data_IF_832295488070
#
_entry.id   IF_832295488070
#
_cell.length_a   1.000
_cell.length_b   1.000
_cell.length_c   1.000
_cell.angle_alpha   90.00
_cell.angle_beta   90.00
_cell.angle_gamma   90.00
#
_symmetry.space_group_name_H-M   'P 1'
#
loop_
_entity.id
_entity.type
_entity.pdbx_description
1 polymer ?
#
# COMPACT_ATOMS: atom_id res chain seq x y z
N UNK A 1 20.32 19.51 -42.40
CA UNK A 1 20.62 18.50 -41.27
C UNK A 1 19.58 17.90 -40.65
N UNK A 2 19.75 16.17 -40.36
CA UNK A 2 18.90 15.60 -39.32
C UNK A 2 19.33 15.18 -38.27
N UNK A 3 19.11 15.38 -36.95
CA UNK A 3 19.60 14.47 -35.78
C UNK A 3 18.59 13.29 -35.15
N UNK A 4 18.66 12.36 -35.36
CA UNK A 4 17.90 11.37 -34.98
C UNK A 4 17.89 10.96 -33.60
N UNK A 5 17.23 10.46 -32.44
CA UNK A 5 17.79 10.31 -31.27
C UNK A 5 17.08 8.85 -30.87
N UNK A 6 18.02 7.84 -30.13
CA UNK A 6 17.65 6.26 -30.11
C UNK A 6 18.18 6.05 -28.74
N UNK A 7 17.27 4.93 -28.69
CA UNK A 7 17.95 4.71 -26.86
C UNK A 7 19.00 4.44 -27.06
N UNK A 8 20.05 3.71 -26.09
CA UNK A 8 21.82 3.34 -25.75
C UNK A 8 21.26 1.73 -26.16
N UNK A 9 20.43 1.31 -25.76
CA UNK A 9 20.51 -0.27 -25.88
C UNK A 9 20.37 -0.61 -27.69
N UNK A 10 19.69 0.49 -28.50
CA UNK A 10 19.69 0.53 -30.07
C UNK A 10 21.23 0.34 -30.81
N UNK A 11 22.17 0.54 -29.94
CA UNK A 11 23.02 1.35 -30.72
C UNK A 11 24.16 0.14 -31.76
N UNK A 12 23.67 -0.91 -31.22
CA UNK A 12 24.24 -1.94 -32.81
C UNK A 12 23.30 -2.37 -33.52
N UNK A 13 21.99 -1.82 -33.44
CA UNK A 13 21.18 -1.59 -34.74
C UNK A 13 21.56 -0.11 -35.82
N UNK A 14 22.03 0.92 -34.69
CA UNK A 14 21.70 1.88 -35.44
C UNK A 14 23.57 2.01 -36.36
N UNK A 15 24.29 1.47 -35.54
CA UNK A 15 25.52 1.45 -36.18
C UNK A 15 25.39 0.61 -37.29
N UNK A 16 25.03 -0.54 -37.31
CA UNK A 16 24.60 -1.77 -38.57
C UNK A 16 23.95 -1.09 -39.64
N UNK A 17 23.03 0.36 -39.87
CA UNK A 17 22.46 0.71 -40.18
C UNK A 17 23.03 1.70 -41.13
N UNK A 18 24.45 1.98 -40.89
CA UNK A 18 24.75 3.09 -41.54
C UNK A 18 26.21 2.62 -42.39
N UNK A 19 26.23 3.07 -43.27
CA UNK A 19 27.29 2.22 -43.95
C UNK A 19 28.87 3.12 -44.13
N UNK A 20 29.57 2.32 -43.91
CA UNK A 20 31.18 3.25 -44.04
C UNK A 20 31.23 3.95 -42.65
N UNK A 21 30.77 3.41 -41.87
CA UNK A 21 31.50 4.25 -40.58
C UNK A 21 32.63 3.80 -39.93
N UNK A 22 33.26 4.59 -39.80
CA UNK A 22 34.97 4.63 -39.17
C UNK A 22 34.42 5.11 -37.79
N UNK A 23 34.93 4.27 -36.91
CA UNK A 23 35.35 4.52 -35.47
C UNK A 23 35.80 5.38 -34.92
N UNK A 24 35.69 6.57 -34.06
CA UNK A 24 36.34 7.88 -34.18
C UNK A 24 36.89 8.22 -32.41
N UNK A 25 35.71 7.49 -31.48
CA UNK A 25 36.00 7.27 -30.15
C UNK A 25 36.53 8.96 -29.22
N UNK A 26 36.11 10.11 -29.35
CA UNK A 26 36.43 10.99 -29.27
C UNK A 26 35.20 11.94 -28.38
N UNK A 27 35.67 12.40 -27.48
CA UNK A 27 34.79 13.14 -26.87
C UNK A 27 34.75 14.86 -26.99
N UNK A 28 33.58 15.59 -27.16
CA UNK A 28 32.95 16.90 -27.64
C UNK A 28 32.19 17.43 -26.65
N UNK A 29 32.67 17.79 -25.88
CA UNK A 29 31.86 18.65 -24.52
C UNK A 29 31.45 17.12 -23.80
N UNK A 30 30.22 17.06 -24.41
CA UNK A 30 29.21 15.63 -23.24
C UNK A 30 28.84 14.77 -23.74
N UNK A 31 29.42 15.00 -25.38
CA UNK A 31 28.56 13.57 -25.88
C UNK A 31 30.17 13.03 -26.42
N UNK A 32 29.75 11.46 -26.37
CA UNK A 32 30.65 10.61 -26.69
C UNK A 32 30.83 10.13 -28.06
N UNK A 33 31.72 10.86 -29.57
CA UNK A 33 31.52 10.28 -31.07
C UNK A 33 31.83 9.04 -30.49
N UNK A 34 31.14 8.13 -31.25
CA UNK A 34 31.48 6.60 -31.24
C UNK A 34 31.82 6.27 -32.86
N UNK A 35 31.41 6.63 -33.92
CA UNK A 35 31.56 6.61 -35.39
C UNK A 35 31.26 7.54 -36.01
N UNK A 36 31.96 8.04 -37.55
CA UNK A 36 31.59 9.40 -38.13
C UNK A 36 32.05 8.51 -39.32
N UNK A 37 31.66 8.95 -40.30
CA UNK A 37 31.93 8.96 -41.94
C UNK A 37 31.83 11.01 -42.67
N UNK A 38 31.64 10.97 -43.36
CA UNK A 38 31.21 12.74 -44.15
C UNK A 38 30.33 12.90 -43.70
N UNK A 39 29.10 12.08 -43.86
CA UNK A 39 28.07 12.94 -43.94
C UNK A 39 27.20 11.76 -43.12
N UNK A 40 27.21 11.61 -41.64
CA UNK A 40 26.92 10.85 -40.65
C UNK A 40 27.88 11.34 -39.64
N UNK A 41 27.52 11.43 -38.66
CA UNK A 41 28.08 10.92 -36.68
C UNK A 41 27.19 10.32 -36.04
N UNK A 42 27.76 9.48 -35.28
CA UNK A 42 27.09 8.99 -34.44
C UNK A 42 27.75 9.24 -32.95
N UNK A 43 26.82 9.82 -32.08
CA UNK A 43 27.36 10.07 -30.61
C UNK A 43 26.88 9.30 -29.97
N UNK A 44 27.15 9.36 -28.80
CA UNK A 44 26.32 8.76 -27.23
C UNK A 44 26.47 9.86 -26.27
N UNK A 45 25.21 9.57 -25.68
CA UNK A 45 24.92 11.01 -24.89
C UNK A 45 24.38 10.31 -23.48
N UNK A 46 24.87 9.66 -22.58
CA UNK A 46 24.12 8.85 -21.68
C UNK A 46 23.36 7.83 -21.87
N UNK A 47 22.25 7.59 -22.01
CA UNK A 47 21.02 6.81 -22.54
C UNK A 47 20.63 6.62 -23.63
N UNK A 48 21.41 8.05 -24.45
CA UNK A 48 20.81 8.02 -25.68
C UNK A 48 21.78 7.91 -26.45
N UNK A 49 21.02 7.27 -28.06
CA UNK A 49 22.54 7.20 -29.17
C UNK A 49 21.58 8.34 -29.73
N UNK A 50 23.11 9.31 -30.48
CA UNK A 50 22.87 10.24 -31.48
C UNK A 50 23.16 10.02 -32.71
N UNK A 51 22.32 10.26 -33.54
CA UNK A 51 22.82 10.15 -34.98
C UNK A 51 22.35 11.55 -35.63
N UNK A 52 23.55 12.34 -36.21
CA UNK A 52 23.53 13.56 -36.90
C UNK A 52 23.97 13.32 -38.46
N UNK A 53 23.35 13.94 -39.24
CA UNK A 53 23.38 13.61 -40.71
C UNK A 53 22.79 14.86 -41.43
N UNK A 54 23.33 14.53 -42.54
CA UNK A 54 23.51 15.58 -43.84
C UNK A 54 21.88 15.87 -44.65
N UNK A 55 21.63 14.65 -44.30
CA UNK A 55 20.46 13.92 -44.98
C UNK A 55 19.53 12.66 -44.58
N UNK A 56 18.22 12.54 -45.10
CA UNK A 56 17.01 11.83 -44.28
C UNK A 56 17.83 10.37 -44.12
N UNK A 57 17.71 9.65 -43.60
CA UNK A 57 18.62 8.19 -42.76
C UNK A 57 17.28 7.29 -42.91
N UNK A 58 17.14 6.28 -43.13
CA UNK A 58 16.36 4.97 -42.92
C UNK A 58 17.03 3.88 -41.94
N UNK A 59 16.02 4.01 -40.85
CA UNK A 59 16.42 3.30 -39.84
C UNK A 59 15.49 2.03 -39.66
N UNK A 60 15.89 0.93 -39.46
CA UNK A 60 14.95 -0.51 -38.92
C UNK A 60 13.82 0.00 -37.76
N UNK A 61 15.00 0.67 -36.86
CA UNK A 61 14.11 1.18 -35.34
C UNK A 61 13.67 2.40 -35.64
N UNK A 62 12.42 3.37 -35.08
CA UNK A 62 11.90 4.45 -35.31
C UNK A 62 12.74 4.95 -34.02
N UNK A 63 13.24 6.03 -34.58
CA UNK A 63 13.65 7.36 -33.55
C UNK A 63 12.87 7.57 -32.23
N UNK A 64 13.13 7.88 -31.37
CA UNK A 64 12.18 8.55 -30.38
C UNK A 64 11.94 9.32 -30.56
N UNK A 65 12.80 10.80 -31.19
CA UNK A 65 12.61 11.66 -31.71
C UNK A 65 13.12 12.04 -32.87
N UNK A 66 12.95 12.82 -33.81
CA UNK A 66 14.02 13.60 -35.01
C UNK A 66 14.07 15.00 -35.09
N UNK A 67 14.83 15.66 -34.91
CA UNK A 67 14.47 16.94 -35.06
C UNK A 67 15.29 17.82 -36.81
N UNK A 68 14.87 18.13 -37.16
CA UNK A 68 15.38 18.62 -38.67
C UNK A 68 16.16 20.21 -38.37
N UNK A 69 17.50 20.27 -38.45
CA UNK A 69 18.30 21.49 -38.43
C UNK A 69 18.04 22.10 -39.90
N UNK A 70 18.13 23.14 -39.87
CA UNK A 70 18.06 24.16 -41.24
C UNK A 70 19.12 25.12 -40.69
N UNK A 71 20.13 25.52 -42.00
CA UNK A 71 21.15 27.26 -42.20
C UNK A 71 20.24 27.70 -42.72
N UNK A 72 20.02 29.01 -42.61
CA UNK A 72 19.61 30.14 -43.26
C UNK A 72 19.51 31.57 -42.30
N UNK A 73 19.31 32.39 -42.96
CA UNK A 73 19.22 33.80 -42.26
C UNK A 73 18.16 33.85 -41.56
N UNK A 74 17.60 34.62 -40.83
CA UNK A 74 16.54 34.98 -39.89
C UNK A 74 16.27 36.07 -39.72
N UNK A 75 14.95 36.82 -39.96
CA UNK A 75 14.71 38.17 -40.14
C UNK A 75 14.03 38.26 -38.54
N UNK A 76 13.66 37.39 -37.99
CA UNK A 76 13.06 37.15 -36.68
C UNK A 76 13.61 36.04 -35.57
N UNK A 77 14.73 36.00 -35.36
CA UNK A 77 15.55 34.95 -34.06
C UNK A 77 15.44 35.32 -32.98
N UNK A 78 15.90 34.05 -32.12
CA UNK A 78 16.11 34.98 -30.63
C UNK A 78 17.84 34.22 -30.54
N UNK A 79 18.48 34.89 -29.76
CA UNK A 79 20.06 35.23 -29.78
C UNK A 79 20.53 33.84 -28.78
N UNK A 80 21.34 32.76 -28.93
CA UNK A 80 22.33 31.90 -28.38
C UNK A 80 23.49 32.01 -28.75
N UNK A 81 24.09 31.31 -27.70
CA UNK A 81 25.85 31.31 -27.61
C UNK A 81 26.17 32.09 -29.18
N UNK A 82 26.13 30.50 -30.31
CA UNK A 82 26.19 30.43 -31.41
C UNK A 82 25.68 31.58 -32.72
N UNK A 83 24.56 32.21 -32.25
CA UNK A 83 23.70 33.15 -33.66
C UNK A 83 22.82 33.08 -32.99
N UNK A 84 21.97 33.48 -34.01
CA UNK A 84 20.36 33.08 -33.82
C UNK A 84 19.56 31.62 -34.03
N UNK A 85 18.38 31.53 -33.27
CA UNK A 85 17.63 30.72 -33.59
C UNK A 85 15.99 30.75 -34.01
N UNK A 86 15.12 29.47 -34.93
CA UNK A 86 14.42 29.50 -34.52
C UNK A 86 13.71 27.99 -33.89
N UNK A 87 12.74 28.26 -33.84
CA UNK A 87 12.13 26.76 -33.20
C UNK A 87 10.54 26.25 -33.29
N UNK A 88 10.32 25.82 -34.31
CA UNK A 88 9.11 25.16 -34.62
C UNK A 88 8.78 23.65 -34.29
N UNK A 89 8.15 23.15 -34.05
CA UNK A 89 7.83 21.90 -33.29
C UNK A 89 9.11 21.08 -33.16
N UNK A 90 9.52 20.75 -34.31
CA UNK A 90 10.70 19.73 -34.40
C UNK A 90 11.81 20.12 -35.08
N UNK A 91 11.35 21.23 -36.00
CA UNK A 91 12.13 21.72 -36.72
C UNK A 91 12.78 23.42 -35.88
N UNK A 92 14.45 23.37 -36.08
CA UNK A 92 15.34 24.23 -35.73
C UNK A 92 16.06 24.93 -36.44
N UNK A 93 15.52 26.03 -37.23
CA UNK A 93 16.55 26.85 -38.25
C UNK A 93 17.34 27.86 -37.51
N UNK A 94 18.64 27.55 -38.19
CA UNK A 94 19.84 28.18 -36.88
C UNK A 94 20.41 29.17 -38.08
N UNK A 95 20.86 30.80 -37.92
CA UNK A 95 21.67 31.47 -38.48
C UNK A 95 22.81 31.45 -37.44
N UNK A 96 24.39 30.97 -37.85
CA UNK A 96 25.28 30.42 -37.23
C UNK A 96 25.88 31.89 -37.43
N UNK A 97 26.36 32.43 -36.13
CA UNK A 97 27.46 33.88 -36.12
C UNK A 97 28.74 33.12 -35.57
N UNK A 98 29.08 32.11 -35.34
CA UNK A 98 29.78 31.41 -34.92
C UNK A 98 30.56 29.76 -35.82
N UNK A 99 31.74 29.18 -35.81
CA UNK A 99 31.47 28.08 -36.55
C UNK A 99 31.22 27.14 -34.82
N UNK A 100 30.19 26.03 -35.08
CA UNK A 100 29.69 25.38 -33.96
C UNK A 100 30.07 23.88 -34.51
N UNK A 101 30.17 22.46 -33.86
CA UNK A 101 29.84 21.44 -34.38
C UNK A 101 28.28 20.95 -33.26
N UNK A 102 26.86 20.89 -34.92
CA UNK A 102 25.62 20.85 -34.38
C UNK A 102 25.70 19.76 -33.27
N UNK A 103 26.71 18.80 -33.63
CA UNK A 103 26.70 17.57 -32.01
C UNK A 103 26.63 18.19 -30.86
N UNK A 104 26.87 19.03 -30.48
CA UNK A 104 27.71 20.05 -29.09
C UNK A 104 26.19 20.12 -28.51
N UNK A 105 25.10 20.51 -29.36
CA UNK A 105 24.03 20.83 -28.76
C UNK A 105 22.87 19.42 -29.16
N UNK A 106 23.00 17.96 -29.43
CA UNK A 106 22.85 16.99 -29.54
C UNK A 106 22.06 16.62 -28.10
N UNK A 107 23.24 16.74 -26.87
CA UNK A 107 22.28 17.08 -25.69
C UNK A 107 21.30 17.94 -24.95
N UNK A 108 21.02 19.07 -25.48
CA UNK A 108 20.03 19.25 -25.23
C UNK A 108 18.67 18.92 -26.32
N UNK A 109 19.01 18.43 -27.56
CA UNK A 109 18.20 17.39 -28.01
C UNK A 109 17.22 16.39 -27.42
N UNK A 110 18.21 15.60 -26.78
CA UNK A 110 18.10 14.53 -26.00
C UNK A 110 17.20 14.27 -25.12
N UNK A 111 17.67 15.60 -23.93
CA UNK A 111 16.76 16.02 -23.15
C UNK A 111 15.45 16.49 -23.45
N UNK A 112 15.17 17.10 -24.38
CA UNK A 112 13.81 17.96 -24.59
C UNK A 112 13.23 16.67 -25.50
N UNK A 113 13.27 15.72 -26.33
CA UNK A 113 13.10 14.59 -26.54
C UNK A 113 12.71 13.67 -25.48
N UNK A 114 13.38 13.07 -24.42
CA UNK A 114 12.91 12.67 -22.91
C UNK A 114 11.81 13.24 -22.67
N UNK A 115 11.99 14.67 -22.44
CA UNK A 115 11.29 15.45 -21.61
C UNK A 115 9.06 15.12 -22.29
N UNK A 116 9.51 15.34 -23.65
CA UNK A 116 8.39 15.45 -24.53
C UNK A 116 7.86 13.85 -24.33
N UNK A 117 7.94 12.87 -24.90
CA UNK A 117 8.28 11.13 -24.77
C UNK A 117 7.71 10.98 -23.38
N UNK A 118 8.56 11.42 -22.02
CA UNK A 118 8.25 10.47 -20.77
C UNK A 118 6.12 11.61 -20.35
N UNK A 119 6.71 12.95 -20.92
CA UNK A 119 5.45 13.57 -20.65
C UNK A 119 4.17 13.20 -21.08
N UNK A 120 4.42 12.89 -21.90
CA UNK A 120 3.04 11.68 -22.79
C UNK A 120 3.05 10.84 -22.24
N UNK A 121 3.61 9.91 -21.90
CA UNK A 121 3.23 9.08 -21.29
C UNK A 121 3.18 8.67 -20.10
N UNK A 122 3.31 9.73 -19.08
CA UNK A 122 3.19 9.99 -17.31
C UNK A 122 1.75 10.46 -17.74
N UNK A 123 1.45 11.45 -18.45
CA UNK A 123 0.05 11.76 -18.65
C UNK A 123 -1.14 11.30 -19.11
N UNK A 124 -0.54 10.19 -20.11
CA UNK A 124 -1.77 9.13 -20.08
C UNK A 124 -1.71 7.93 -18.86
N UNK A 125 -0.56 7.72 -18.30
CA UNK A 125 -0.49 6.88 -17.28
C UNK A 125 -1.55 7.69 -16.12
N UNK A 126 -1.34 8.68 -15.81
CA UNK A 126 -1.90 9.52 -14.26
C UNK A 126 -3.76 9.79 -15.41
N UNK A 127 -3.82 10.06 -16.37
CA UNK A 127 -5.38 9.55 -16.51
C UNK A 127 -5.54 8.28 -16.20
N UNK A 128 -5.25 7.06 -16.42
CA UNK A 128 -5.55 5.95 -16.62
C UNK A 128 -5.90 5.41 -14.91
N UNK A 129 -4.66 5.96 -14.01
CA UNK A 129 -4.64 5.93 -12.62
C UNK A 129 -5.51 6.64 -12.35
N UNK A 130 -6.05 7.68 -12.79
CA UNK A 130 -7.05 8.72 -12.09
C UNK A 130 -8.55 7.70 -12.13
N UNK A 131 -8.82 6.97 -13.14
CA UNK A 131 -10.17 6.26 -13.72
C UNK A 131 -9.80 4.88 -12.55
N UNK A 132 -8.87 4.45 -12.12
CA UNK A 132 -8.45 3.62 -11.10
C UNK A 132 -8.90 3.71 -9.84
N UNK A 133 -8.40 4.94 -9.71
CA UNK A 133 -8.47 5.42 -8.44
C UNK A 133 -10.41 5.92 -7.91
N UNK A 134 -10.87 6.27 -8.89
CA UNK A 134 -12.23 6.85 -8.81
C UNK A 134 -12.78 5.39 -8.51
N UNK A 135 -12.64 4.17 -8.49
CA UNK A 135 -13.13 2.84 -8.36
C UNK A 135 -13.30 2.51 -6.94
N UNK A 136 -11.86 3.04 -6.90
CA UNK A 136 -11.14 2.20 -5.02
C UNK A 136 -11.75 3.52 -4.09
N UNK A 137 -12.04 4.67 -4.72
CA UNK A 137 -12.85 5.49 -3.32
C UNK A 137 -14.35 5.46 -3.87
N UNK A 138 -15.36 4.99 -4.67
CA UNK A 138 -16.46 4.70 -4.66
C UNK A 138 -16.88 3.17 -3.49
N UNK A 139 -15.53 1.73 -3.97
CA UNK A 139 -15.40 0.88 -3.52
C UNK A 139 -15.26 1.12 -1.77
N UNK A 140 -14.53 2.24 -1.44
CA UNK A 140 -13.96 2.84 -0.15
C UNK A 140 -15.04 3.52 0.46
N UNK A 141 -15.63 4.36 -0.06
CA UNK A 141 -17.14 4.86 0.37
C UNK A 141 -18.15 4.40 0.58
N UNK A 142 -18.18 2.69 0.18
CA UNK A 142 -19.88 2.01 0.44
C UNK A 142 -19.33 0.96 1.20
N UNK A 143 -18.08 1.08 1.55
CA UNK A 143 -17.68 0.03 2.68
C UNK A 143 -17.93 0.73 4.08
N UNK A 144 -17.30 1.92 3.91
CA UNK A 144 -17.47 3.28 4.65
C UNK A 144 -19.28 3.36 5.42
N UNK A 145 -19.77 3.63 4.45
CA UNK A 145 -21.50 3.58 4.62
C UNK A 145 -22.30 2.84 5.78
N UNK A 146 -21.98 1.39 4.82
CA UNK A 146 -22.70 0.27 5.17
C UNK A 146 -21.88 -0.55 6.15
N UNK A 147 -20.94 -0.35 6.53
CA UNK A 147 -19.62 -1.21 7.67
C UNK A 147 -20.63 -1.18 8.89
N UNK A 148 -21.59 -0.30 9.27
CA UNK A 148 -22.50 -0.62 10.41
C UNK A 148 -23.77 -1.50 9.98
N UNK A 149 -24.20 -2.02 9.32
CA UNK A 149 -25.23 -2.96 8.70
C UNK A 149 -25.04 -4.17 8.12
N UNK A 150 -23.78 -4.57 7.54
CA UNK A 150 -23.26 -5.41 6.81
C UNK A 150 -22.98 -6.39 8.28
N UNK A 151 -23.41 -7.73 7.47
CA UNK A 151 -22.85 -8.84 8.46
C UNK A 151 -21.64 -8.99 8.27
N UNK A 152 -20.46 -9.99 8.56
CA UNK A 152 -19.04 -10.04 8.61
C UNK A 152 -18.71 -10.57 7.90
N UNK A 153 -18.88 -11.67 6.97
CA UNK A 153 -18.64 -12.28 5.96
C UNK A 153 -18.77 -11.09 4.97
N UNK A 154 -19.73 -10.29 4.44
CA UNK A 154 -19.66 -9.15 3.30
C UNK A 154 -18.11 -8.18 3.35
N UNK A 155 -18.11 -7.83 4.86
CA UNK A 155 -17.42 -6.77 5.16
C UNK A 155 -15.75 -7.62 5.26
N UNK A 156 -15.13 -9.16 5.16
CA UNK A 156 -14.40 -9.44 4.84
C UNK A 156 -14.11 -9.43 3.79
N UNK A 157 -14.96 -9.98 2.63
CA UNK A 157 -14.88 -9.92 0.83
C UNK A 157 -14.68 -8.32 0.43
N UNK A 158 -15.35 -7.99 1.24
CA UNK A 158 -14.73 -6.01 0.68
C UNK A 158 -13.49 -5.57 1.04
N UNK A 159 -13.20 -6.54 2.56
CA UNK A 159 -11.43 -5.82 2.84
C UNK A 159 -10.73 -6.77 1.96
N UNK A 160 -10.98 -7.68 1.36
CA UNK A 160 -10.17 -8.55 0.38
C UNK A 160 -9.87 -8.02 -0.77
N UNK A 161 -11.18 -7.68 -1.24
CA UNK A 161 -11.59 -6.85 -2.43
C UNK A 161 -10.56 -5.16 -2.22
N UNK A 162 -10.28 -4.29 -1.63
CA UNK A 162 -9.94 -3.19 -1.48
C UNK A 162 -8.32 -3.22 -1.67
N UNK A 163 -8.20 -4.53 -0.39
CA UNK A 163 -6.64 -4.77 -0.41
C UNK A 163 -6.19 -5.44 -1.53
N UNK A 164 -6.75 -6.28 -2.89
CA UNK A 164 -6.79 -6.62 -3.76
C UNK A 164 -6.43 -5.28 -4.91
N UNK A 165 -7.16 -4.64 -4.95
CA UNK A 165 -7.65 -3.46 -5.81
C UNK A 165 -6.48 -2.23 -5.31
N UNK A 166 -6.14 -1.99 -4.29
CA UNK A 166 -4.76 -1.18 -3.42
C UNK A 166 -3.77 -1.79 -4.12
N UNK A 167 -3.29 -3.05 -3.76
CA UNK A 167 -2.23 -3.58 -4.76
C UNK A 167 -1.77 -3.68 -6.01
N UNK A 168 -2.83 -3.82 -6.69
CA UNK A 168 -2.86 -3.26 -8.29
C UNK A 168 -2.24 -1.95 -8.26
N UNK A 169 -3.01 -0.84 -8.09
CA UNK A 169 -3.29 0.54 -7.97
C UNK A 169 -1.71 0.80 -7.42
N UNK A 170 -0.65 0.08 -6.44
CA UNK A 170 0.45 0.63 -5.83
C UNK A 170 1.27 0.40 -7.20
N UNK A 171 1.45 -0.86 -7.53
CA UNK A 171 2.57 -1.24 -8.53
C UNK A 171 2.63 -0.15 -9.70
N UNK A 172 1.46 0.30 -9.86
CA UNK A 172 1.48 1.34 -11.14
C UNK A 172 1.88 2.36 -11.03
N UNK A 173 1.21 2.83 -9.72
CA UNK A 173 1.83 4.13 -9.38
C UNK A 173 3.12 4.29 -9.12
N UNK A 174 4.04 3.68 -8.50
CA UNK A 174 5.42 3.59 -8.27
C UNK A 174 5.35 3.77 -9.13
N UNK A 175 5.37 3.10 -10.39
CA UNK A 175 5.91 3.65 -12.05
C UNK A 175 5.73 4.97 -12.37
N UNK A 176 4.55 5.30 -12.27
CA UNK A 176 4.09 6.47 -12.77
C UNK A 176 5.67 7.33 -11.55
N UNK A 177 5.08 7.52 -10.31
CA UNK A 177 6.20 8.11 -9.88
C UNK A 177 7.90 8.12 -9.86
N UNK A 178 8.26 7.09 -10.57
CA UNK A 178 9.78 6.75 -11.21
C UNK A 178 9.56 7.81 -12.42
N UNK A 179 8.49 7.79 -13.64
CA UNK A 179 8.54 8.87 -14.20
C UNK A 179 8.34 10.35 -14.47
N UNK A 180 7.48 10.68 -13.23
CA UNK A 180 7.53 11.93 -13.01
C UNK A 180 9.31 12.51 -12.29
N UNK A 181 10.04 11.47 -11.24
CA UNK A 181 11.07 11.83 -11.11
C UNK A 181 12.02 11.90 -11.94
N UNK A 182 12.10 11.11 -13.33
CA UNK A 182 13.18 11.45 -14.61
C UNK A 182 12.78 12.58 -15.39
N UNK A 183 11.38 12.87 -15.40
CA UNK A 183 10.73 13.95 -15.94
C UNK A 183 11.56 15.40 -15.14
N UNK A 184 11.36 15.33 -13.95
CA UNK A 184 12.24 16.41 -12.93
C UNK A 184 13.65 16.66 -13.14
N UNK A 185 14.31 15.38 -13.03
CA UNK A 185 15.45 15.57 -13.30
C UNK A 185 16.44 15.69 -14.53
N UNK A 186 15.06 15.38 -15.80
CA UNK A 186 15.39 15.74 -17.30
C UNK A 186 15.39 17.39 -17.14
N UNK A 187 14.24 17.82 -16.68
CA UNK A 187 13.94 19.83 -16.79
C UNK A 187 15.20 20.11 -16.34
N UNK A 188 15.68 19.49 -15.02
CA UNK A 188 17.16 20.40 -14.37
C UNK A 188 18.19 20.36 -15.57
N UNK A 189 18.51 18.70 -16.63
CA UNK A 189 19.43 19.41 -17.14
C UNK A 189 19.39 19.67 -18.22
N UNK A 190 18.04 19.65 -18.90
CA UNK A 190 17.70 20.61 -20.08
C UNK A 190 17.63 22.13 -19.68
N UNK A 191 17.32 22.58 -18.26
CA UNK A 191 17.59 24.28 -17.95
C UNK A 191 18.96 24.61 -17.68
N UNK A 192 20.07 23.75 -17.51
CA UNK A 192 21.36 23.91 -16.86
C UNK A 192 22.36 23.72 -18.69
N UNK A 193 21.98 22.55 -19.71
CA UNK A 193 22.20 22.88 -20.90
C UNK A 193 22.15 24.16 -21.05
N UNK A 194 20.55 24.30 -21.90
CA UNK A 194 20.03 25.50 -22.27
C UNK A 194 20.40 26.96 -21.84
N UNK A 195 20.80 27.14 -20.31
CA UNK A 195 21.92 28.41 -19.98
C UNK A 195 23.06 28.04 -20.13
N UNK A 196 23.95 26.44 -20.04
CA UNK A 196 25.38 26.82 -21.14
C UNK A 196 25.03 27.37 -22.27
N UNK A 197 24.48 26.96 -23.26
CA UNK A 197 24.41 27.50 -24.68
C UNK A 197 23.34 28.88 -24.70
N UNK A 198 23.57 29.75 -24.08
CA UNK A 198 22.75 31.23 -23.82
C UNK A 198 21.40 31.12 -23.57
N UNK A 199 20.40 30.38 -23.51
CA UNK A 199 19.35 30.14 -23.36
C UNK A 199 18.65 29.96 -24.10
N UNK A 200 19.24 28.86 -25.34
CA UNK A 200 18.80 27.85 -26.05
C UNK A 200 17.71 26.98 -26.04
N UNK A 201 16.24 27.43 -26.55
CA UNK A 201 15.39 26.51 -25.64
C UNK A 201 14.77 26.73 -24.48
N UNK A 202 15.48 28.23 -24.04
CA UNK A 202 15.37 28.12 -22.49
C UNK A 202 13.70 28.26 -22.50
N UNK A 203 12.75 29.13 -23.51
CA UNK A 203 11.50 28.81 -23.61
C UNK A 203 10.46 28.09 -23.57
N UNK A 204 11.21 26.76 -23.90
CA UNK A 204 10.02 25.52 -23.56
C UNK A 204 10.12 25.26 -21.88
N UNK A 205 11.30 25.73 -21.40
CA UNK A 205 10.84 25.47 -20.00
C UNK A 205 9.94 25.62 -19.19
N UNK A 206 8.73 26.27 -19.18
CA UNK A 206 7.70 26.95 -18.69
C UNK A 206 6.91 25.82 -18.39
N UNK A 207 6.67 25.33 -20.16
CA UNK A 207 5.14 24.61 -20.60
C UNK A 207 6.27 23.41 -19.99
N UNK A 208 6.96 22.67 -19.69
CA UNK A 208 7.22 21.50 -18.82
C UNK A 208 7.51 21.17 -17.45
N UNK A 209 7.23 22.61 -17.06
CA UNK A 209 7.08 23.06 -15.09
C UNK A 209 5.81 22.95 -15.17
N UNK A 210 5.22 23.60 -15.93
CA UNK A 210 3.48 23.22 -15.85
C UNK A 210 3.46 21.92 -15.98
N UNK A 211 3.56 20.87 -16.83
CA UNK A 211 3.35 19.86 -17.11
C UNK A 211 3.58 19.00 -15.97
N UNK A 212 5.17 19.02 -14.99
CA UNK A 212 5.44 18.43 -14.25
C UNK A 212 4.29 18.62 -13.10
N UNK A 213 4.01 20.31 -13.22
CA UNK A 213 3.20 20.55 -11.87
C UNK A 213 1.64 19.63 -11.48
N UNK A 214 0.92 19.59 -13.02
CA UNK A 214 -0.08 18.63 -13.26
C UNK A 214 0.35 17.07 -13.04
N UNK A 215 1.46 16.62 -13.39
CA UNK A 215 1.42 15.38 -13.04
C UNK A 215 2.13 14.74 -11.30
N UNK A 216 2.24 15.90 -10.74
CA UNK A 216 2.70 16.18 -9.72
C UNK A 216 1.30 16.46 -8.73
N UNK A 217 0.34 17.21 -9.20
CA UNK A 217 -0.85 17.04 -8.91
C UNK A 217 -1.97 15.49 -8.93
N UNK A 218 -1.26 14.79 -9.78
CA UNK A 218 -2.13 13.67 -10.26
C UNK A 218 -1.54 12.44 -8.72
N UNK A 219 -0.04 12.99 -8.50
CA UNK A 219 0.35 12.41 -7.12
C UNK A 219 0.25 12.44 -6.11
N UNK A 220 -0.23 13.59 -6.08
CA UNK A 220 -0.56 13.73 -4.79
C UNK A 220 -1.93 13.43 -4.33
N UNK A 221 -3.15 13.32 -5.49
CA UNK A 221 -4.57 13.09 -5.14
C UNK A 221 -4.25 11.72 -4.69
N UNK A 222 -3.34 10.11 -5.78
CA UNK A 222 -2.80 9.16 -5.44
C UNK A 222 -2.38 8.59 -4.59
N UNK A 223 -1.88 9.48 -3.82
CA UNK A 223 -1.18 9.29 -2.56
C UNK A 223 -2.08 9.95 -1.26
N UNK A 224 -2.86 10.32 -1.41
CA UNK A 224 -3.98 10.90 -0.43
C UNK A 224 -5.33 9.96 -0.63
N UNK A 225 -5.70 8.59 -1.76
CA UNK A 225 -6.39 7.99 -2.06
C UNK A 225 -5.87 6.72 -1.05
N UNK A 226 -4.41 6.26 -0.95
CA UNK A 226 -3.61 5.32 -0.91
C UNK A 226 -4.04 5.10 0.79
N UNK A 227 -3.84 6.73 1.49
CA UNK A 227 -3.92 7.00 2.72
C UNK A 227 -5.14 6.75 2.92
N UNK A 228 -6.33 7.37 2.68
CA UNK A 228 -7.34 6.93 3.03
C UNK A 228 -8.10 5.34 2.35
N UNK A 229 -7.37 4.75 1.97
CA UNK A 229 -7.88 3.25 1.47
C UNK A 229 -7.14 2.47 2.60
N UNK A 230 -5.72 3.11 3.34
CA UNK A 230 -5.62 2.55 4.56
C UNK A 230 -6.35 2.46 5.71
N UNK A 231 -6.51 3.56 5.73
CA UNK A 231 -7.42 3.88 7.09
C UNK A 231 -8.69 3.40 7.42
N UNK A 232 -9.46 3.26 6.26
CA UNK A 232 -10.85 2.93 5.98
C UNK A 232 -10.15 1.31 5.58
N UNK A 233 -9.17 0.02 5.38
CA UNK A 233 -9.06 -1.08 5.99
C UNK A 233 -8.57 -1.75 7.67
N UNK A 234 -7.98 -0.23 8.12
CA UNK A 234 -7.67 -0.19 9.43
C UNK A 234 -9.31 -0.22 10.44
N UNK A 235 -10.02 0.91 9.55
CA UNK A 235 -11.93 0.66 10.27
C UNK A 235 -12.29 0.03 10.21
N UNK A 236 -12.05 -0.68 9.07
CA UNK A 236 -12.90 -2.38 8.75
C UNK A 236 -12.72 -3.42 9.49
N UNK A 237 -11.09 -3.56 10.09
CA UNK A 237 -10.32 -4.38 10.85
C UNK A 237 -10.77 -4.04 12.57
N UNK A 238 -10.66 -2.83 12.53
CA UNK A 238 -10.72 -2.86 14.69
C UNK A 238 -12.72 -2.74 14.30
N UNK A 239 -13.52 -3.02 13.16
CA UNK A 239 -14.90 -3.28 13.57
C UNK A 239 -14.79 -4.84 13.76
N UNK A 240 -14.40 -5.37 12.66
CA UNK A 240 -14.49 -6.97 12.41
C UNK A 240 -13.92 -7.43 13.95
N UNK A 241 -12.97 -7.11 14.62
CA UNK A 241 -12.24 -7.42 15.99
C UNK A 241 -13.66 -7.34 17.21
N UNK A 242 -14.19 -5.95 16.76
CA UNK A 242 -15.16 -5.64 17.77
C UNK A 242 -16.43 -6.51 17.74
N UNK A 243 -17.16 -6.87 16.87
CA UNK A 243 -17.91 -7.78 16.33
C UNK A 243 -17.84 -9.25 17.04
N UNK A 244 -16.05 -9.75 16.76
CA UNK A 244 -16.08 -10.67 16.79
C UNK A 244 -15.99 -10.76 18.13
N UNK A 245 -15.33 -10.37 19.11
CA UNK A 245 -15.33 -9.64 20.86
C UNK A 245 -16.48 -10.27 21.21
N UNK A 246 -17.64 -8.92 20.72
CA UNK A 246 -19.10 -9.41 20.50
C UNK A 246 -19.64 -10.48 20.83
N UNK A 247 -19.36 -11.14 20.02
CA UNK A 247 -19.97 -12.37 19.46
C UNK A 247 -19.82 -13.64 20.94
N UNK A 248 -18.09 -13.73 21.12
CA UNK A 248 -17.55 -14.45 22.35
C UNK A 248 -18.04 -13.94 23.43
N UNK A 249 -18.38 -12.46 23.56
CA UNK A 249 -19.24 -12.02 25.34
C UNK A 249 -20.51 -12.53 25.03
N UNK A 250 -20.83 -12.95 23.74
CA UNK A 250 -22.42 -13.70 24.20
C UNK A 250 -22.13 -14.71 24.58
N UNK A 251 -21.64 -15.91 23.63
CA UNK A 251 -21.48 -16.76 23.94
C UNK A 251 -20.78 -17.40 25.75
N UNK A 252 -19.76 -16.33 25.82
CA UNK A 252 -19.66 -16.63 27.73
C UNK A 252 -20.44 -16.18 28.64
N UNK A 253 -21.38 -14.74 28.11
CA UNK A 253 -22.56 -15.16 29.13
C UNK A 253 -23.63 -16.17 28.71
N UNK A 254 -23.85 -16.74 27.77
CA UNK A 254 -24.86 -18.50 27.50
C UNK A 254 -24.13 -19.33 28.43
N UNK A 255 -22.90 -19.45 28.33
CA UNK A 255 -21.94 -20.46 28.99
C UNK A 255 -21.85 -20.34 30.48
N UNK A 256 -21.91 -18.94 31.12
CA UNK A 256 -22.40 -18.29 32.19
C UNK A 256 -23.70 -18.57 32.89
N UNK A 257 -24.53 -18.57 32.35
CA UNK A 257 -26.13 -18.29 32.55
C UNK A 257 -26.13 -20.37 32.84
N UNK A 258 -25.59 -21.30 31.98
CA UNK A 258 -25.97 -22.18 31.83
C UNK A 258 -25.35 -23.07 33.00
N UNK A 259 -24.06 -22.60 33.09
CA UNK A 259 -23.25 -23.08 34.61
C UNK A 259 -24.22 -22.71 35.72
N UNK A 260 -24.55 -21.33 35.84
CA UNK A 260 -25.31 -21.12 37.37
C UNK A 260 -26.89 -21.98 36.97
N UNK A 261 -27.53 -22.06 36.02
CA UNK A 261 -28.67 -22.95 35.98
C UNK A 261 -28.03 -24.54 36.50
N UNK A 262 -27.16 -24.82 35.74
CA UNK A 262 -26.84 -26.32 36.36
C UNK A 262 -26.47 -26.13 37.95
N UNK A 263 -25.53 -25.32 38.58
CA UNK A 263 -25.07 -25.59 40.24
C UNK A 263 -26.57 -24.96 40.92
N UNK A 264 -27.50 -24.48 39.95
CA UNK A 264 -28.74 -24.38 40.98
C UNK A 264 -29.65 -25.16 41.07
N UNK A 265 -29.71 -26.07 39.84
CA UNK A 265 -30.25 -27.74 39.31
C UNK A 265 -29.83 -28.59 40.47
N UNK A 266 -28.44 -28.66 40.59
CA UNK A 266 -26.97 -29.73 41.42
C UNK A 266 -27.89 -28.89 43.44
N UNK A 267 -27.84 -27.35 43.19
CA UNK A 267 -28.36 -27.45 44.77
C UNK A 267 -29.23 -27.99 45.03
N UNK A 268 -30.52 -27.91 44.06
CA UNK A 268 -32.31 -28.07 44.35
C UNK A 268 -31.86 -29.64 44.46
N UNK A 269 -31.28 -30.48 43.63
CA UNK A 269 -31.14 -32.17 43.65
C UNK A 269 -30.55 -32.51 45.02
N UNK A 270 -29.02 -32.37 45.25
CA UNK A 270 -28.26 -32.55 46.67
C UNK A 270 -29.64 -31.90 48.12
N UNK A 271 -30.19 -30.55 47.95
CA UNK A 271 -30.96 -30.05 49.13
C UNK A 271 -32.23 -31.39 49.37
N UNK A 272 -33.28 -31.78 48.20
CA UNK A 272 -33.90 -32.57 48.13
C UNK A 272 -33.78 -33.98 48.58
N UNK A 273 -32.17 -34.77 48.17
CA UNK A 273 -31.88 -35.70 48.77
C UNK A 273 -31.18 -35.78 50.12
N UNK A 274 -30.93 -35.02 50.22
CA UNK A 274 -29.99 -34.78 51.51
C UNK A 274 -31.26 -34.62 52.70
N UNK A 275 -32.67 -33.74 52.59
CA UNK A 275 -33.95 -34.06 53.19
C UNK A 275 -34.48 -35.15 53.66
N UNK A 276 -34.34 -36.14 52.12
CA UNK A 276 -35.00 -37.30 51.92
C UNK A 276 -34.47 -38.52 52.40
N UNK A 277 -33.32 -38.55 52.61
CA UNK A 277 -32.16 -39.11 53.59
C UNK A 277 -32.14 -38.52 55.22
N UNK A 278 -32.47 -37.76 54.94
CA UNK A 278 -32.14 -37.27 57.08
C UNK A 278 -33.34 -37.57 57.49
N UNK A 279 -34.52 -37.49 56.92
CA UNK A 279 -35.83 -37.87 57.14
C UNK A 279 -35.93 -39.01 57.51
N UNK A 280 -35.10 -40.43 57.09
CA UNK A 280 -35.35 -42.01 57.10
C UNK A 280 -34.61 -42.44 58.67
N UNK A 281 -33.19 -41.27 58.81
CA UNK A 281 -32.21 -41.41 59.84
C UNK A 281 -32.49 -40.76 60.88
N UNK A 282 -32.88 -39.15 60.71
CA UNK A 282 -33.18 -38.57 62.06
C UNK A 282 -34.92 -37.72 62.20
N UNK A 283 -35.24 -38.09 63.10
CA UNK A 283 -36.55 -37.79 63.08
C UNK A 283 -35.94 -35.88 63.34
N UNK A 284 -36.53 -35.05 62.23
CA UNK A 284 -35.89 -33.99 62.07
C UNK A 284 -36.87 -32.77 62.47
N UNK A 285 -38.28 -33.34 62.92
CA UNK A 285 -39.04 -32.84 63.83
C UNK A 285 -39.30 -32.46 65.66
N UNK A 286 -37.64 -32.93 66.13
CA UNK A 286 -37.27 -32.09 67.14
C UNK A 286 -36.04 -31.04 67.28
N UNK A 287 -35.55 -30.61 65.91
CA UNK A 287 -35.22 -29.29 65.31
C UNK A 287 -35.77 -28.35 65.54
N UNK A 288 -35.38 -26.96 65.55
CA UNK A 288 -36.24 -25.74 65.63
C UNK A 288 -36.00 -25.86 64.10
N UNK A 289 -37.19 -25.48 62.79
CA UNK A 289 -37.35 -25.74 61.69
C UNK A 289 -36.22 -24.95 61.08
N UNK A 290 -36.06 -23.35 61.75
CA UNK A 290 -35.06 -22.20 61.34
C UNK A 290 -33.60 -22.66 60.86
N UNK A 291 -33.28 -23.46 61.90
CA UNK A 291 -31.70 -24.44 62.24
C UNK A 291 -31.63 -25.72 61.02
N UNK A 292 -32.75 -26.48 61.05
CA UNK A 292 -32.90 -27.41 60.26
C UNK A 292 -32.93 -26.82 58.60
N UNK A 293 -33.43 -26.24 58.62
CA UNK A 293 -33.35 -25.17 57.07
C UNK A 293 -32.13 -24.84 57.00
N UNK A 294 -31.33 -24.04 57.47
CA UNK A 294 -29.91 -23.21 57.70
C UNK A 294 -28.94 -24.53 57.64
N UNK A 295 -29.08 -25.54 58.15
CA UNK A 295 -27.69 -26.61 58.26
C UNK A 295 -27.98 -27.28 56.67
N UNK A 296 -29.45 -27.43 56.42
CA UNK A 296 -29.32 -28.11 55.23
C UNK A 296 -29.41 -27.59 54.10
N UNK A 297 -29.60 -25.91 53.90
CA UNK A 297 -29.12 -25.07 52.99
C UNK A 297 -27.74 -24.81 52.99
N UNK A 298 -26.63 -24.82 54.19
CA UNK A 298 -25.23 -25.08 53.72
C UNK A 298 -24.72 -26.03 53.43
N UNK A 299 -25.28 -27.21 54.09
CA UNK A 299 -24.55 -28.64 53.35
C UNK A 299 -25.28 -28.30 51.78
N UNK A 300 -26.08 -28.34 51.88
CA UNK A 300 -26.44 -28.49 50.39
C UNK A 300 -26.11 -27.71 48.94
N UNK A 301 -25.53 -25.96 49.48
CA UNK A 301 -24.67 -25.26 48.85
C UNK A 301 -22.93 -25.65 48.92
N UNK A 302 -22.84 -26.40 49.88
CA UNK A 302 -21.16 -26.73 49.90
C UNK A 302 -20.83 -28.11 48.90
N UNK A 303 -21.84 -29.00 49.03
CA UNK A 303 -21.77 -29.79 48.22
C UNK A 303 -21.45 -29.82 46.77
N UNK A 304 -21.80 -29.00 45.76
CA UNK A 304 -21.87 -28.62 44.89
C UNK A 304 -20.06 -27.70 44.61
N UNK A 305 -19.64 -27.22 45.58
CA UNK A 305 -18.94 -26.43 45.66
C UNK A 305 -17.22 -27.36 45.98
N UNK A 306 -17.83 -28.67 46.88
CA UNK A 306 -17.03 -29.64 47.07
C UNK A 306 -16.50 -30.50 46.15
N UNK A 307 -17.35 -30.77 44.93
CA UNK A 307 -17.66 -31.43 43.85
C UNK A 307 -16.71 -30.67 43.17
N UNK A 308 -16.99 -29.18 42.65
CA UNK A 308 -15.80 -28.43 41.91
C UNK A 308 -14.31 -28.44 42.57
N UNK A 309 -14.33 -28.33 44.05
CA UNK A 309 -12.70 -28.76 44.00
C UNK A 309 -12.36 -29.61 44.51
N UNK A 310 -13.28 -30.82 44.39
CA UNK A 310 -12.20 -32.55 43.92
C UNK A 310 -12.14 -32.51 42.43
N UNK A 311 -12.84 -31.58 41.39
CA UNK A 311 -12.35 -31.51 39.80
C UNK A 311 -11.31 -30.91 39.59
N UNK A 312 -11.03 -29.90 40.77
CA UNK A 312 -9.70 -28.71 41.11
C UNK A 312 -8.71 -29.93 40.80
N UNK A 313 -8.84 -30.90 42.24
CA UNK A 313 -8.20 -31.63 43.31
C UNK A 313 -7.42 -33.27 42.07
N UNK A 314 -8.14 -33.35 41.37
CA UNK A 314 -8.32 -34.63 40.60
C UNK A 314 -7.24 -34.01 39.12
N UNK A 315 -7.60 -32.66 38.58
CA UNK A 315 -6.68 -32.08 37.42
C UNK A 315 -5.86 -31.82 37.79
N UNK A 316 -5.38 -31.34 38.92
CA UNK A 316 -3.89 -30.65 39.32
C UNK A 316 -3.02 -31.83 40.22
N UNK A 317 -3.82 -32.46 40.88
CA UNK A 317 -3.70 -33.59 41.65
C UNK A 317 -2.55 -33.00 42.58
N UNK A 318 -3.29 -31.86 43.69
CA UNK A 318 -2.55 -31.09 44.40
C UNK A 318 -3.86 -30.41 45.37
N UNK A 319 -3.42 -30.59 46.85
CA UNK A 319 -5.06 -30.42 47.40
C UNK A 319 -4.89 -29.24 47.76
N UNK A 320 -5.70 -28.26 47.52
CA UNK A 320 -6.05 -26.91 47.52
C UNK A 320 -6.72 -26.50 48.80
N UNK A 321 -6.31 -25.55 49.05
CA UNK A 321 -6.47 -24.72 50.33
C UNK A 321 -8.36 -24.41 50.13
N UNK A 322 -9.12 -24.29 49.22
CA UNK A 322 -10.30 -24.41 48.87
C UNK A 322 -11.22 -26.14 49.43
N UNK A 323 -10.68 -26.91 48.96
CA UNK A 323 -10.93 -28.59 49.37
C UNK A 323 -11.13 -28.61 50.99
N UNK A 324 -9.71 -28.17 51.29
CA UNK A 324 -9.54 -28.52 53.04
C UNK A 324 -10.63 -27.86 53.77
N UNK A 325 -11.25 -26.30 53.44
CA UNK A 325 -12.41 -25.79 54.12
C UNK A 325 -13.31 -25.84 53.89
N UNK A 326 -13.64 -26.72 52.41
CA UNK A 326 -14.75 -27.12 52.33
C UNK A 326 -15.45 -29.12 53.05
N UNK A 327 -14.67 -29.57 53.00
CA UNK A 327 -14.20 -30.54 53.76
C UNK A 327 -14.93 -30.44 55.08
N UNK A 328 -13.64 -29.80 55.69
CA UNK A 328 -14.28 -29.07 57.02
C UNK A 328 -15.54 -28.63 57.65
N UNK A 329 -16.13 -27.97 56.44
CA UNK A 329 -17.44 -27.07 56.68
C UNK A 329 -18.22 -28.13 56.56
N UNK A 330 -18.18 -29.22 55.69
CA UNK A 330 -19.36 -30.79 55.79
C UNK A 330 -19.27 -31.52 57.10
N UNK A 331 -17.65 -31.74 57.38
CA UNK A 331 -17.65 -31.88 59.13
C UNK A 331 -18.58 -31.30 60.08
N UNK A 332 -18.42 -30.21 59.93
CA UNK A 332 -18.92 -29.72 60.74
C UNK A 332 -20.29 -29.51 60.67
N UNK A 333 -21.06 -29.52 59.63
CA UNK A 333 -22.64 -29.53 59.30
C UNK A 333 -23.14 -30.93 59.74
N UNK A 334 -22.77 -31.87 59.67
CA UNK A 334 -22.72 -33.14 59.93
C UNK A 334 -22.31 -33.17 61.83
N UNK A 335 -21.08 -32.98 62.00
CA UNK A 335 -21.40 -32.76 63.66
C UNK A 335 -22.54 -31.98 64.39
N UNK A 336 -22.88 -30.87 63.84
CA UNK A 336 -23.59 -30.12 64.21
C UNK A 336 -25.01 -31.16 64.42
N UNK A 337 -25.35 -32.15 63.31
CA UNK A 337 -26.59 -32.26 62.78
C UNK A 337 -26.77 -33.93 63.73
N UNK A 338 -25.50 -34.82 64.06
CA UNK A 338 -25.16 -35.90 64.74
C UNK A 338 -25.41 -35.28 66.35
N UNK A 339 -24.82 -33.85 66.66
CA UNK A 339 -25.10 -33.43 68.29
C UNK A 339 -26.11 -33.44 68.74
N UNK A 340 -26.93 -32.53 67.59
CA UNK A 340 -28.46 -32.31 68.16
C UNK A 340 -29.41 -33.46 68.17
N UNK A 341 -29.16 -34.47 67.47
CA UNK A 341 -29.82 -35.68 67.49
C UNK A 341 -29.76 -36.73 68.48
N UNK A 342 -28.23 -36.78 69.17
CA UNK A 342 -27.88 -37.45 69.77
C UNK A 342 -27.91 -37.08 71.57
N UNK A 343 -27.74 -35.63 71.79
CA UNK A 343 -27.63 -35.14 72.83
C UNK A 343 -28.91 -33.56 72.51
#
# INVERSE_FOLDING_TARGET
MELSIFHAEELEDVLNSIPDLKPSFRKLGNVEVIAENKEVRVGKYRNYVIVLSSGELEFENAPIETFRIVLRELENGRDFQFGTYRFEENTVEIQPEREMDFLELSPIFSELAALKTLSIDAGNRGEFLSKEETKIIDRTVRILENAGTMDISVLEDLAFELSSLKGKFISRYMKFKDEIEEIGQSLIRFKSLSRKYGHFLYELTPEYEDVLSNLRYYEMSFDQTLRSVRDSLETIHLKLESIQRRETLELQKRTSALQVAAAVIEFIVVFYYTMGIWSKYADLSMLPKWLSLLTLTVLSATVPLLTEAFGEYLLERRVGRKLVVYLMLISLCIAIILYTIFF
#
